data_IF_690538477331
#
_entry.id   IF_690538477331
#
_cell.length_a   1.000
_cell.length_b   1.000
_cell.length_c   1.000
_cell.angle_alpha   90.00
_cell.angle_beta   90.00
_cell.angle_gamma   90.00
#
_symmetry.space_group_name_H-M   'P 1'
#
loop_
_entity.id
_entity.type
_entity.pdbx_description
1 polymer ?
#
# COMPACT_ATOMS: atom_id res chain seq x y z
N UNK A 1 5.81 -7.68 24.84
CA UNK A 1 5.57 -6.39 23.98
C UNK A 1 4.99 -5.29 24.73
N UNK A 2 5.27 -3.95 24.89
CA UNK A 2 4.79 -3.17 25.95
C UNK A 2 3.20 -2.83 25.57
N UNK A 3 2.92 -2.75 26.23
CA UNK A 3 1.33 -2.26 26.79
C UNK A 3 0.58 -1.30 25.70
N UNK A 4 1.56 -0.29 25.39
CA UNK A 4 0.84 0.39 24.50
C UNK A 4 0.45 -0.05 23.10
N UNK A 5 1.59 -1.06 22.50
CA UNK A 5 1.66 -1.83 21.19
C UNK A 5 0.21 -2.20 21.14
N UNK A 6 -0.27 -3.24 22.34
CA UNK A 6 -1.45 -3.94 21.76
C UNK A 6 -2.50 -2.69 21.96
N UNK A 7 -2.38 -1.57 22.84
CA UNK A 7 -3.41 -0.35 23.06
C UNK A 7 -3.68 -0.16 20.93
N UNK A 8 -2.55 0.33 20.06
CA UNK A 8 -2.31 0.26 19.16
C UNK A 8 -2.64 -0.63 17.49
N UNK A 9 -2.16 -2.00 18.29
CA UNK A 9 -3.12 -3.10 17.24
C UNK A 9 -4.25 -3.15 17.60
N UNK A 10 -5.31 -2.85 18.40
CA UNK A 10 -6.51 -2.74 18.65
C UNK A 10 -7.15 -1.91 17.89
N UNK A 11 -6.93 -0.70 18.75
CA UNK A 11 -8.05 0.29 18.30
C UNK A 11 -7.31 1.49 17.29
N UNK A 12 -6.54 1.11 16.44
CA UNK A 12 -5.36 2.29 15.69
C UNK A 12 -6.77 2.30 14.56
N UNK A 13 -6.93 3.04 13.85
CA UNK A 13 -7.61 3.03 12.40
C UNK A 13 -6.99 2.18 11.46
N UNK A 14 -7.54 1.36 11.21
CA UNK A 14 -6.58 0.40 9.51
C UNK A 14 -7.38 0.11 8.74
N UNK A 15 -6.64 -0.01 7.56
CA UNK A 15 -7.25 -0.70 6.47
C UNK A 15 -7.30 -2.24 6.76
N UNK A 16 -8.59 -3.03 6.11
CA UNK A 16 -8.71 -4.58 6.44
C UNK A 16 -7.24 -4.99 5.33
N UNK A 17 -7.02 -6.27 5.81
CA UNK A 17 -6.31 -7.16 4.55
C UNK A 17 -7.17 -7.73 3.81
N UNK A 18 -7.37 -6.91 2.84
CA UNK A 18 -8.52 -7.27 1.78
C UNK A 18 -7.90 -8.06 0.32
N UNK A 19 -8.32 -9.18 0.03
CA UNK A 19 -7.96 -9.69 -1.18
C UNK A 19 -7.02 -9.04 -2.21
N UNK A 20 -5.75 -8.97 -2.82
CA UNK A 20 -4.69 -8.82 -3.78
C UNK A 20 -5.70 -8.77 -5.19
N UNK A 21 -5.78 -7.59 -5.97
CA UNK A 21 -6.28 -7.75 -7.01
C UNK A 21 -4.75 -8.63 -8.00
N UNK A 22 -5.03 -9.63 -8.32
CA UNK A 22 -4.46 -10.36 -9.24
C UNK A 22 -4.06 -10.02 -10.61
N UNK A 23 -3.09 -10.22 -10.91
CA UNK A 23 -2.87 -9.95 -12.68
C UNK A 23 -4.27 -10.55 -13.81
N UNK A 24 -4.63 -11.81 -13.62
CA UNK A 24 -5.92 -11.31 -14.46
C UNK A 24 -7.18 -10.90 -14.14
N UNK A 25 -7.36 -10.02 -13.14
CA UNK A 25 -8.45 -8.88 -13.17
C UNK A 25 -8.25 -7.99 -12.94
N UNK A 26 -6.72 -7.03 -13.32
CA UNK A 26 -6.21 -6.21 -13.35
C UNK A 26 -6.41 -6.32 -15.20
N UNK A 27 -5.92 -7.40 -15.73
CA UNK A 27 -5.56 -7.36 -17.26
C UNK A 27 -7.02 -6.91 -18.01
N UNK A 28 -8.13 -7.88 -16.95
CA UNK A 28 -9.45 -7.57 -17.48
C UNK A 28 -9.65 -6.19 -17.83
N UNK A 29 -9.65 -5.49 -16.43
CA UNK A 29 -10.32 -4.19 -16.09
C UNK A 29 -9.46 -3.12 -16.79
N UNK A 30 -8.29 -3.68 -17.89
CA UNK A 30 -7.40 -2.66 -18.62
C UNK A 30 -8.12 -3.03 -20.31
N UNK A 31 -8.29 -4.51 -20.47
CA UNK A 31 -9.00 -4.98 -21.45
C UNK A 31 -10.22 -3.85 -22.03
N UNK A 32 -10.93 -3.64 -20.93
CA UNK A 32 -12.23 -3.45 -21.28
C UNK A 32 -12.12 -1.68 -21.61
N UNK A 33 -11.00 -1.50 -21.06
CA UNK A 33 -10.42 0.17 -21.39
C UNK A 33 -9.67 0.50 -22.64
N UNK A 34 -9.30 -0.45 -23.13
CA UNK A 34 -8.33 0.26 -24.01
C UNK A 34 -8.85 -0.65 -25.09
N UNK A 35 -9.65 -1.70 -25.28
CA UNK A 35 -10.07 -2.35 -26.77
C UNK A 35 -9.28 -3.44 -27.04
N UNK A 36 -7.99 -3.92 -26.22
CA UNK A 36 -7.23 -4.79 -26.24
C UNK A 36 -7.49 -6.25 -25.69
N UNK A 37 -7.45 -7.71 -26.08
CA UNK A 37 -7.73 -8.44 -25.66
C UNK A 37 -6.83 -9.12 -24.48
N UNK A 38 -8.01 -9.40 -23.35
CA UNK A 38 -6.85 -9.60 -21.90
C UNK A 38 -5.40 -10.10 -22.03
N UNK A 39 -5.36 -11.20 -23.03
CA UNK A 39 -4.67 -11.50 -23.08
C UNK A 39 -3.17 -10.92 -23.49
N UNK A 40 -3.66 -10.02 -24.50
CA UNK A 40 -2.70 -8.86 -24.97
C UNK A 40 -2.36 -8.44 -24.03
N UNK A 41 -3.17 -7.56 -23.03
CA UNK A 41 -2.69 -6.76 -22.18
C UNK A 41 -2.04 -7.46 -20.76
N UNK A 42 -2.10 -8.62 -20.42
CA UNK A 42 -1.55 -9.37 -20.03
C UNK A 42 0.09 -9.64 -20.28
N UNK A 43 0.33 -9.70 -21.00
CA UNK A 43 1.37 -9.98 -22.49
C UNK A 43 2.12 -8.21 -22.32
N UNK A 44 1.43 -7.48 -22.55
CA UNK A 44 2.15 -5.98 -22.21
C UNK A 44 2.77 -5.94 -20.79
N UNK A 45 1.68 -6.26 -19.64
CA UNK A 45 2.45 -6.21 -18.43
C UNK A 45 3.57 -7.04 -18.29
N UNK A 46 3.59 -8.01 -18.93
CA UNK A 46 4.83 -9.21 -19.01
C UNK A 46 6.27 -8.22 -19.06
N UNK A 47 5.96 -7.98 -20.53
CA UNK A 47 7.03 -7.22 -20.98
C UNK A 47 7.70 -5.91 -20.67
N UNK A 48 6.72 -5.04 -19.61
CA UNK A 48 7.00 -3.72 -19.21
C UNK A 48 7.71 -4.48 -17.34
N UNK A 49 7.51 -5.58 -16.90
CA UNK A 49 8.30 -6.12 -16.18
C UNK A 49 9.57 -6.63 -16.46
N UNK A 50 9.68 -7.04 -17.73
CA UNK A 50 11.29 -7.70 -18.27
C UNK A 50 11.86 -6.26 -18.41
N UNK A 51 10.89 -5.04 -19.05
CA UNK A 51 11.78 -3.92 -18.95
C UNK A 51 12.23 -3.21 -17.97
N UNK A 52 11.60 -3.14 -16.81
CA UNK A 52 11.88 -2.73 -15.90
C UNK A 52 13.09 -3.13 -15.09
N UNK A 53 13.25 -4.38 -15.25
CA UNK A 53 14.26 -5.04 -14.68
C UNK A 53 15.90 -4.97 -15.65
N UNK A 54 15.54 -4.65 -16.65
CA UNK A 54 16.56 -4.32 -17.76
C UNK A 54 17.16 -3.35 -17.71
N UNK A 55 15.92 -2.16 -17.57
CA UNK A 55 16.89 -1.01 -16.78
C UNK A 55 17.46 -1.07 -15.32
N UNK A 56 16.61 -1.12 -14.41
CA UNK A 56 17.37 -1.54 -12.85
C UNK A 56 18.38 -2.15 -12.84
N UNK A 57 18.95 -3.44 -13.54
CA UNK A 57 20.26 -3.91 -13.93
C UNK A 57 21.24 -3.39 -14.14
N UNK A 58 20.90 -2.59 -15.02
CA UNK A 58 21.92 -1.52 -15.57
C UNK A 58 22.08 -0.18 -14.43
N UNK A 59 21.56 -0.02 -13.74
CA UNK A 59 21.83 1.25 -12.27
C UNK A 59 20.96 2.18 -12.96
N UNK A 60 19.94 1.87 -14.06
CA UNK A 60 19.50 3.31 -14.08
C UNK A 60 17.61 3.29 -13.76
N UNK A 61 16.80 4.02 -13.41
CA UNK A 61 15.74 4.27 -12.71
C UNK A 61 14.80 4.28 -14.03
N UNK A 62 13.93 3.76 -13.28
CA UNK A 62 12.86 3.61 -14.23
C UNK A 62 11.35 4.43 -13.86
N UNK A 63 11.01 5.37 -14.69
CA UNK A 63 9.81 6.52 -14.42
C UNK A 63 8.52 5.82 -15.30
N UNK A 64 7.55 5.41 -14.45
CA UNK A 64 6.09 4.91 -14.83
C UNK A 64 5.51 5.94 -14.50
N UNK A 65 5.43 7.08 -15.64
CA UNK A 65 4.01 8.38 -15.15
C UNK A 65 2.59 7.81 -14.43
N UNK A 66 2.18 8.31 -13.54
CA UNK A 66 1.03 8.03 -12.49
C UNK A 66 1.53 6.43 -11.73
N UNK A 67 2.35 5.70 -11.59
CA UNK A 67 2.38 5.06 -10.87
C UNK A 67 3.79 5.15 -10.12
N UNK A 68 4.80 5.66 -10.16
CA UNK A 68 5.74 5.86 -9.50
C UNK A 68 7.08 5.84 -10.52
N UNK A 69 8.58 5.60 -9.76
CA UNK A 69 9.82 5.25 -9.85
C UNK A 69 10.78 3.85 -9.14
N UNK A 70 11.07 3.39 -10.08
CA UNK A 70 12.02 2.13 -9.36
C UNK A 70 13.52 2.67 -9.77
N UNK A 71 13.84 2.77 -8.71
CA UNK A 71 15.26 3.21 -8.71
C UNK A 71 16.38 1.74 -8.07
N UNK A 72 17.33 1.32 -8.73
CA UNK A 72 18.13 0.16 -8.10
C UNK A 72 18.96 0.73 -6.67
N UNK A 73 19.09 0.24 -6.18
CA UNK A 73 19.87 0.64 -4.70
C UNK A 73 20.76 -0.35 -4.13
N UNK A 74 21.32 -0.22 -3.24
CA UNK A 74 22.47 -1.17 -2.53
C UNK A 74 22.47 -0.97 -1.27
N UNK A 75 22.51 -2.09 -0.40
CA UNK A 75 22.99 -2.13 0.69
C UNK A 75 24.51 -2.04 1.37
N UNK A 76 24.56 -1.62 2.54
CA UNK A 76 26.14 -1.81 3.01
C UNK A 76 27.04 -3.13 2.88
N UNK A 77 25.60 -4.62 2.96
CA UNK A 77 26.33 -5.70 2.70
C UNK A 77 26.08 -6.37 1.16
N UNK A 78 26.28 -5.13 0.44
CA UNK A 78 26.11 -5.46 -1.26
C UNK A 78 25.08 -6.18 -1.68
N UNK A 79 24.09 -6.29 -0.95
CA UNK A 79 22.73 -6.41 -1.46
C UNK A 79 22.51 -5.65 -2.49
N UNK A 80 21.33 -5.95 -3.49
CA UNK A 80 20.75 -5.13 -4.12
C UNK A 80 19.56 -5.17 -4.58
N UNK A 81 18.80 -3.95 -4.23
CA UNK A 81 17.75 -4.03 -3.65
C UNK A 81 17.03 -3.19 -4.92
N UNK A 82 15.68 -2.55 -5.17
CA UNK A 82 15.10 -1.75 -6.02
C UNK A 82 13.92 -1.24 -5.20
N UNK A 83 14.36 0.11 -4.79
CA UNK A 83 13.39 0.99 -4.43
C UNK A 83 12.37 1.78 -5.17
N UNK A 84 10.80 1.12 -4.94
CA UNK A 84 10.06 2.07 -5.21
C UNK A 84 9.42 3.45 -4.64
N UNK A 85 9.01 4.08 -5.43
CA UNK A 85 8.51 5.46 -4.98
C UNK A 85 7.24 5.95 -5.34
N UNK A 86 6.33 5.76 -5.14
CA UNK A 86 4.89 5.89 -5.33
C UNK A 86 4.58 7.45 -6.15
N UNK A 87 3.86 7.28 -6.94
CA UNK A 87 4.14 8.70 -7.54
C UNK A 87 2.63 9.55 -7.21
N UNK A 88 3.05 11.18 -6.49
CA UNK A 88 1.99 11.68 -5.67
C UNK A 88 0.74 12.36 -6.36
N UNK A 89 0.99 11.99 -7.11
CA UNK A 89 -0.93 12.25 -7.49
C UNK A 89 -1.29 11.20 -6.84
N UNK A 90 -1.02 9.84 -7.36
CA UNK A 90 -1.82 8.82 -6.60
C UNK A 90 -1.83 8.98 -4.86
N UNK A 91 -0.70 9.87 -4.29
CA UNK A 91 -1.17 9.76 -2.83
C UNK A 91 -1.90 10.85 -3.14
N UNK A 92 -2.02 12.03 -3.38
CA UNK A 92 -3.08 12.61 -3.28
C UNK A 92 -4.38 12.65 -3.70
N UNK A 93 -4.52 11.59 -4.63
CA UNK A 93 -5.71 11.37 -5.44
C UNK A 93 -6.77 10.49 -4.02
N UNK A 94 -5.83 9.69 -3.82
CA UNK A 94 -6.34 8.47 -2.73
C UNK A 94 -6.73 9.29 -1.51
N UNK A 95 -5.85 10.58 -0.72
CA UNK A 95 -6.46 11.44 0.53
C UNK A 95 -7.64 12.43 -0.03
N UNK A 96 -7.70 13.03 -1.18
CA UNK A 96 -9.24 13.50 -1.40
C UNK A 96 -10.77 13.23 -0.92
N UNK A 97 -11.01 13.64 0.04
CA UNK A 97 -12.43 13.19 0.76
C UNK A 97 -13.19 12.66 -0.18
N UNK A 98 -13.72 11.66 -0.08
CA UNK A 98 -14.91 11.13 -0.56
C UNK A 98 -13.82 10.00 -2.03
N UNK A 99 -12.80 9.96 -2.04
CA UNK A 99 -11.90 8.91 -3.09
C UNK A 99 -11.83 7.51 -2.67
N UNK A 100 -11.52 7.60 -1.19
CA UNK A 100 -10.95 6.08 -0.92
C UNK A 100 -12.54 5.84 -0.49
N UNK A 101 -12.89 4.49 -1.33
CA UNK A 101 -13.98 3.62 -0.93
C UNK A 101 -13.77 2.91 -0.34
N UNK A 102 -12.70 2.68 0.16
CA UNK A 102 -12.14 1.12 1.01
C UNK A 102 -12.67 1.21 2.14
N UNK A 103 -12.90 -0.32 2.77
CA UNK A 103 -13.51 -0.02 4.67
C UNK A 103 -11.96 0.23 4.78
N UNK A 104 -12.61 1.18 6.23
CA UNK A 104 -12.02 1.47 7.49
C UNK A 104 -12.26 0.63 9.24
N UNK A 105 -11.44 -0.30 9.65
CA UNK A 105 -11.93 -0.75 10.91
C UNK A 105 -11.55 0.82 11.66
N UNK A 106 -11.74 0.61 13.20
CA UNK A 106 -11.77 1.38 13.93
C UNK A 106 -11.94 3.08 12.95
N UNK A 107 -12.80 3.12 12.23
CA UNK A 107 -12.95 4.51 11.11
C UNK A 107 -13.20 5.44 12.32
N UNK A 108 -13.89 5.32 13.44
CA UNK A 108 -14.09 6.32 14.61
C UNK A 108 -13.51 6.45 15.60
N UNK A 109 -12.39 5.91 15.46
CA UNK A 109 -11.27 6.34 15.70
C UNK A 109 -10.05 7.35 15.05
N UNK A 110 -10.26 7.53 13.98
CA UNK A 110 -9.75 8.97 13.31
C UNK A 110 -9.38 10.13 14.28
N UNK A 111 -8.17 10.70 14.35
CA UNK A 111 -8.06 11.82 14.78
C UNK A 111 -7.39 11.79 16.52
N UNK A 112 -8.16 10.33 16.96
CA UNK A 112 -8.05 10.27 18.08
C UNK A 112 -6.34 10.40 18.64
N UNK A 113 -5.87 10.72 20.19
CA UNK A 113 -4.92 10.67 20.46
C UNK A 113 -4.29 9.02 21.61
N UNK A 114 -3.39 8.94 21.33
CA UNK A 114 -3.19 7.61 22.14
C UNK A 114 -3.91 7.09 23.75
N UNK A 115 -3.60 8.42 25.00
CA UNK A 115 -4.35 8.56 26.10
C UNK A 115 -6.23 8.57 25.52
N UNK A 116 -6.66 8.98 24.46
CA UNK A 116 -8.35 8.43 24.46
C UNK A 116 -8.15 6.84 24.15
N UNK A 117 -7.49 6.53 23.42
CA UNK A 117 -7.33 5.20 22.69
C UNK A 117 -7.44 4.45 24.53
N UNK A 118 -5.97 4.66 24.77
CA UNK A 118 -5.62 3.74 26.42
C UNK A 118 -6.87 3.61 27.39
N UNK A 119 -8.10 5.36 27.44
CA UNK A 119 -8.98 5.26 28.04
C UNK A 119 -10.04 3.95 27.18
N UNK A 120 -10.17 4.26 26.23
CA UNK A 120 -11.40 2.97 25.29
C UNK A 120 -10.74 1.53 25.56
N UNK A 121 -9.50 1.46 25.71
CA UNK A 121 -8.71 -0.06 26.10
C UNK A 121 -9.20 -0.41 27.25
N UNK A 122 -9.13 0.63 28.50
CA UNK A 122 -8.78 0.41 29.76
C UNK A 122 -11.08 0.23 29.96
N UNK A 123 -11.78 1.24 30.07
CA UNK A 123 -13.32 0.62 29.50
C UNK A 123 -13.83 -0.34 29.11
N UNK A 124 -13.10 -1.19 28.07
CA UNK A 124 -13.31 -2.26 27.67
C UNK A 124 -12.36 -3.66 28.26
N UNK A 125 -11.64 -3.39 28.94
CA UNK A 125 -10.40 -4.43 29.48
C UNK A 125 -10.40 -3.68 30.80
N UNK A 126 -10.98 -3.87 31.93
CA UNK A 126 -11.00 -3.45 33.22
C UNK A 126 -10.50 -4.10 34.16
N UNK A 127 -9.78 -5.37 33.69
CA UNK A 127 -9.06 -6.49 34.74
C UNK A 127 -7.99 -6.32 34.08
N UNK A 128 -7.33 -5.35 32.82
CA UNK A 128 -6.21 -5.28 32.38
C UNK A 128 -5.87 -4.22 32.17
N UNK A 129 -5.89 -3.31 32.95
CA UNK A 129 -5.70 -1.40 32.79
C UNK A 129 -4.04 -1.08 32.51
N UNK A 130 -4.21 -0.48 31.45
CA UNK A 130 -2.79 -0.12 30.99
C UNK A 130 -2.84 1.71 31.38
N UNK A 131 -1.62 2.39 32.37
CA UNK A 131 -1.42 3.45 32.25
C UNK A 131 -0.47 4.01 31.13
#
# INVERSE_FOLDING_TARGET
MSTRIRVVAAYCPRIPANKPVELPELARYLADRTGLHHSQVRYVLDELHAGVLNFTRTGRKVRLAGLGTFSPTIDLDGTIDVNHRLDQSLRVTLNTPGVYEGDIVNRQNIGKTMDELTTLWNENHPLDPIS
#
